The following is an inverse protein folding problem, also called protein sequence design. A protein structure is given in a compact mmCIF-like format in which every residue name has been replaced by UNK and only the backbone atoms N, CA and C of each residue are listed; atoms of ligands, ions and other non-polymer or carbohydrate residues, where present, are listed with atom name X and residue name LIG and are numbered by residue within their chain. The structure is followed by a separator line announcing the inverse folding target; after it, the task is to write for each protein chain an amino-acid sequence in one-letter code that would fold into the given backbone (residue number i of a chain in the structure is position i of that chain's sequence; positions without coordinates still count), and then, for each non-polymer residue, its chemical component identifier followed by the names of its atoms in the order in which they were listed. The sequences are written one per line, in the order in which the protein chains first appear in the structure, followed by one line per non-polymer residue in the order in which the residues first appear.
data_IF_824875436093
#
_entry.id   IF_824875436093
#
_cell.length_a   1.000
_cell.length_b   1.000
_cell.length_c   1.000
_cell.angle_alpha   90.00
_cell.angle_beta   90.00
_cell.angle_gamma   90.00
#
_symmetry.space_group_name_H-M   'P 1'
#
loop_
_entity.id
_entity.type
_entity.pdbx_description
1 polymer ?
#
# COMPACT_ATOMS: atom_id res chain seq x y z
N UNK A 1 9.30 -26.25 35.46
CA UNK A 1 9.16 -25.57 34.22
C UNK A 1 8.09 -25.98 33.48
N UNK A 2 7.24 -24.87 33.25
CA UNK A 2 5.94 -25.14 32.29
C UNK A 2 6.29 -24.97 30.83
N UNK A 3 6.56 -25.33 29.75
CA UNK A 3 6.89 -25.41 28.42
C UNK A 3 5.58 -24.36 27.94
N UNK A 4 6.10 -23.11 27.42
CA UNK A 4 5.21 -22.00 26.28
C UNK A 4 5.00 -22.80 25.60
N UNK A 5 3.62 -22.79 25.09
CA UNK A 5 3.67 -23.74 23.65
C UNK A 5 3.31 -22.12 22.47
N UNK A 6 4.73 -22.54 21.40
CA UNK A 6 4.97 -21.30 20.89
C UNK A 6 3.26 -21.36 19.93
N UNK A 7 2.70 -20.30 20.32
CA UNK A 7 1.55 -20.00 19.52
C UNK A 7 1.73 -19.75 18.22
N UNK A 8 1.58 -20.55 17.52
CA UNK A 8 1.32 -20.54 15.87
C UNK A 8 0.24 -19.65 15.56
N UNK A 9 1.19 -17.99 14.99
CA UNK A 9 0.56 -17.41 14.52
C UNK A 9 -0.29 -18.24 13.20
N UNK A 10 -1.75 -18.02 13.47
CA UNK A 10 -2.78 -18.24 12.31
C UNK A 10 -2.57 -17.30 11.32
N UNK A 11 -2.47 -17.33 10.14
CA UNK A 11 -2.63 -15.64 9.51
C UNK A 11 -3.62 -16.38 8.44
N UNK A 12 -5.19 -15.24 9.38
CA UNK A 12 -6.37 -15.78 8.94
C UNK A 12 -6.14 -15.15 7.02
N UNK A 13 -6.60 -15.38 5.65
CA UNK A 13 -6.57 -15.37 4.42
C UNK A 13 -8.44 -15.32 4.18
N UNK A 14 -8.92 -14.57 2.72
CA UNK A 14 -9.88 -14.30 2.46
C UNK A 14 -10.37 -15.53 1.52
N UNK A 15 -9.73 -16.71 1.66
CA UNK A 15 -10.05 -17.61 0.80
C UNK A 15 -9.74 -19.08 1.71
N UNK A 16 -10.95 -20.04 1.46
CA UNK A 16 -11.04 -20.96 2.10
C UNK A 16 -9.80 -21.90 2.02
N UNK A 17 -9.36 -22.31 1.26
CA UNK A 17 -8.63 -23.43 1.22
C UNK A 17 -7.13 -23.20 0.24
N UNK A 18 -6.12 -23.73 -0.17
CA UNK A 18 -5.29 -23.30 -0.98
C UNK A 18 -5.49 -23.21 -2.25
N UNK A 19 -6.27 -24.54 -2.63
CA UNK A 19 -6.85 -24.94 -4.12
C UNK A 19 -7.69 -23.41 -5.10
N UNK A 20 -8.60 -22.92 -3.90
CA UNK A 20 -9.47 -21.96 -4.37
C UNK A 20 -8.19 -20.97 -4.88
N UNK A 21 -7.18 -20.30 -3.73
CA UNK A 21 -6.10 -19.33 -4.32
C UNK A 21 -5.35 -20.39 -5.55
N UNK A 22 -4.94 -21.20 -5.92
CA UNK A 22 -4.38 -21.79 -7.15
C UNK A 22 -5.25 -21.79 -8.13
N UNK A 23 -6.51 -21.91 -8.01
CA UNK A 23 -7.61 -21.86 -9.33
C UNK A 23 -7.72 -20.20 -9.58
N UNK A 24 -7.64 -19.66 -8.95
CA UNK A 24 -7.79 -18.24 -9.31
C UNK A 24 -6.52 -17.38 -9.73
N UNK A 25 -5.42 -17.53 -9.12
CA UNK A 25 -4.45 -17.75 -9.74
C UNK A 25 -4.09 -18.36 -11.42
N UNK A 26 -4.36 -19.50 -11.74
CA UNK A 26 -4.08 -19.90 -12.90
C UNK A 26 -5.14 -18.86 -14.18
N UNK A 27 -6.49 -19.29 -13.02
CA UNK A 27 -7.51 -18.53 -14.27
C UNK A 27 -7.17 -16.43 -14.59
N UNK A 28 -7.01 -15.90 -13.57
CA UNK A 28 -6.11 -14.50 -13.37
C UNK A 28 -5.64 -14.49 -14.67
N UNK A 29 -3.92 -15.31 -14.89
CA UNK A 29 -3.43 -15.21 -16.09
C UNK A 29 -3.67 -15.99 -17.12
N UNK A 30 -4.42 -16.61 -16.98
CA UNK A 30 -5.18 -17.22 -18.58
C UNK A 30 -5.34 -16.22 -19.50
N UNK A 31 -5.62 -16.54 -21.13
CA UNK A 31 -5.56 -15.74 -21.67
C UNK A 31 -6.49 -15.88 -22.51
N UNK A 32 -7.96 -16.30 -21.50
CA UNK A 32 -9.39 -16.37 -21.45
C UNK A 32 -10.23 -15.04 -20.72
N UNK A 33 -10.44 -14.27 -21.42
CA UNK A 33 -11.57 -13.17 -20.90
C UNK A 33 -12.33 -13.90 -19.89
N UNK A 34 -13.06 -14.70 -20.33
CA UNK A 34 -14.33 -15.55 -19.09
C UNK A 34 -13.54 -16.19 -18.28
N UNK A 35 -12.58 -16.22 -17.90
CA UNK A 35 -11.88 -17.53 -16.87
C UNK A 35 -11.36 -15.97 -16.30
N UNK A 36 -10.96 -15.19 -16.54
CA UNK A 36 -10.56 -13.66 -16.23
C UNK A 36 -11.13 -13.08 -15.47
N UNK A 37 -12.77 -12.85 -15.49
CA UNK A 37 -13.89 -12.35 -15.47
C UNK A 37 -14.59 -13.18 -14.24
N UNK A 38 -14.37 -14.38 -14.19
CA UNK A 38 -14.41 -15.04 -13.17
C UNK A 38 -13.60 -15.61 -11.72
N UNK A 39 -12.14 -15.22 -12.50
CA UNK A 39 -11.33 -15.12 -10.97
C UNK A 39 -11.17 -13.56 -10.38
N UNK A 40 -11.49 -12.40 -11.37
CA UNK A 40 -12.00 -11.19 -10.99
C UNK A 40 -12.95 -10.98 -9.97
N UNK A 41 -14.61 -11.83 -10.30
CA UNK A 41 -15.53 -11.58 -8.96
C UNK A 41 -15.43 -12.57 -7.89
N UNK A 42 -14.69 -12.94 -8.34
CA UNK A 42 -14.01 -14.34 -6.84
C UNK A 42 -13.25 -13.86 -5.94
N UNK A 43 -12.38 -12.50 -6.55
CA UNK A 43 -11.59 -12.25 -5.44
C UNK A 43 -12.16 -10.73 -4.88
N UNK A 44 -13.31 -10.38 -5.56
CA UNK A 44 -14.26 -9.37 -5.28
C UNK A 44 -15.24 -10.35 -4.25
N UNK A 45 -15.83 -11.74 -4.31
CA UNK A 45 -16.34 -11.78 -3.09
C UNK A 45 -15.32 -11.86 -1.85
N UNK A 46 -13.93 -12.22 -2.06
CA UNK A 46 -12.99 -12.24 -1.09
C UNK A 46 -12.95 -11.19 -0.22
N UNK A 47 -12.97 -9.79 -1.00
CA UNK A 47 -13.09 -8.37 -0.62
C UNK A 47 -14.07 -8.45 0.59
N UNK A 48 -15.58 -9.06 -0.08
CA UNK A 48 -16.79 -8.71 0.76
C UNK A 48 -17.11 -9.78 2.55
N UNK A 49 -15.68 -10.95 2.27
CA UNK A 49 -16.07 -11.51 3.48
C UNK A 49 -15.11 -10.79 4.39
N UNK A 50 -13.70 -10.54 3.80
CA UNK A 50 -12.47 -10.01 4.69
C UNK A 50 -12.07 -8.50 4.33
N UNK A 51 -12.70 -7.50 4.74
CA UNK A 51 -12.90 -5.93 3.73
C UNK A 51 -11.45 -5.64 4.36
N UNK A 52 -10.57 -6.06 5.32
CA UNK A 52 -9.69 -5.33 5.71
C UNK A 52 -8.42 -6.60 5.89
N UNK A 53 -8.77 -7.80 5.26
CA UNK A 53 -7.44 -8.51 5.06
C UNK A 53 -6.74 -9.44 3.53
N UNK A 54 -7.36 -8.95 2.17
CA UNK A 54 -7.17 -8.98 1.34
C UNK A 54 -5.78 -8.48 0.92
N UNK A 55 -4.80 -9.55 0.48
CA UNK A 55 -3.18 -8.95 0.56
C UNK A 55 -3.65 -7.62 -0.34
N UNK A 56 -2.85 -6.28 -0.22
CA UNK A 56 -2.76 -4.83 -1.24
C UNK A 56 -2.39 -5.67 -2.88
N UNK A 57 -1.32 -6.58 -2.81
CA UNK A 57 -0.93 -6.40 -3.99
C UNK A 57 -2.34 -7.58 -4.97
N UNK A 58 -3.12 -8.56 -4.42
CA UNK A 58 -3.90 -9.39 -5.02
C UNK A 58 -4.97 -8.44 -5.31
N UNK A 59 -5.59 -7.19 -4.67
CA UNK A 59 -6.58 -6.36 -5.11
C UNK A 59 -5.61 -5.25 -6.29
N UNK A 60 -4.25 -4.49 -6.34
CA UNK A 60 -4.06 -4.21 -7.07
C UNK A 60 -3.87 -4.73 -8.32
N UNK A 61 -3.97 -5.84 -8.45
CA UNK A 61 -3.22 -6.86 -9.53
C UNK A 61 -4.72 -7.10 -10.38
N UNK A 62 -5.76 -7.59 -9.37
CA UNK A 62 -7.05 -7.59 -9.98
C UNK A 62 -7.96 -6.29 -10.75
N UNK A 63 -7.22 -5.32 -9.76
CA UNK A 63 -8.25 -3.91 -10.76
C UNK A 63 -7.27 -3.64 -11.81
N UNK A 64 -6.05 -3.99 -11.96
CA UNK A 64 -5.07 -3.48 -13.10
C UNK A 64 -5.88 -5.13 -14.47
N UNK A 65 -5.97 -6.27 -13.97
CA UNK A 65 -6.49 -6.99 -14.94
C UNK A 65 -7.53 -7.15 -15.38
N UNK A 66 -8.62 -6.12 -14.49
CA UNK A 66 -10.00 -5.64 -14.72
C UNK A 66 -9.81 -4.67 -15.74
N UNK A 67 -9.47 -3.88 -16.13
CA UNK A 67 -8.81 -2.71 -16.86
C UNK A 67 -8.43 -3.24 -18.21
N UNK A 68 -7.44 -4.73 -17.96
CA UNK A 68 -6.78 -5.07 -19.26
C UNK A 68 -7.85 -5.77 -19.97
N UNK A 69 -9.10 -6.73 -19.28
CA UNK A 69 -10.07 -7.06 -19.74
C UNK A 69 -11.12 -6.45 -20.59
N UNK A 70 -11.76 -4.91 -19.69
CA UNK A 70 -12.45 -4.21 -20.22
C UNK A 70 -11.40 -3.79 -21.68
N UNK A 71 -10.44 -3.35 -21.63
CA UNK A 71 -9.35 -3.06 -23.07
C UNK A 71 -9.57 -3.99 -24.11
N UNK A 72 -9.25 -5.41 -23.94
CA UNK A 72 -9.60 -6.49 -25.06
C UNK A 72 -11.21 -6.23 -25.19
N UNK A 73 -12.07 -6.21 -24.68
CA UNK A 73 -13.66 -6.11 -25.06
C UNK A 73 -14.17 -5.04 -25.93
N UNK A 74 -13.02 -3.98 -25.99
CA UNK A 74 -13.08 -2.62 -26.27
C UNK A 74 -14.74 -1.94 -26.30
N UNK A 75 -15.14 -1.79 -24.94
CA UNK A 75 -16.27 -1.66 -24.46
C UNK A 75 -16.24 -0.33 -24.15
N UNK A 76 -14.92 0.63 -23.94
CA UNK A 76 -14.59 1.69 -23.25
C UNK A 76 -14.54 2.56 -23.64
N UNK A 77 -14.48 3.85 -24.03
CA UNK A 77 -13.42 4.96 -25.00
C UNK A 77 -12.49 4.97 -24.35
N UNK A 78 -11.54 5.24 -25.01
CA UNK A 78 -10.19 5.71 -25.30
C UNK A 78 -9.90 6.96 -23.78
N UNK A 79 -10.95 7.99 -23.41
CA UNK A 79 -10.60 8.40 -22.46
C UNK A 79 -10.81 7.92 -20.47
N UNK A 80 -12.11 6.65 -21.08
CA UNK A 80 -12.42 6.26 -20.04
C UNK A 80 -11.27 4.74 -19.58
N UNK A 81 -10.87 4.76 -20.32
CA UNK A 81 -9.98 3.74 -20.38
C UNK A 81 -8.31 4.17 -19.92
N UNK A 82 -7.95 5.25 -19.93
CA UNK A 82 -7.38 6.39 -19.41
C UNK A 82 -7.47 6.35 -18.37
N UNK A 83 -8.62 7.01 -17.99
CA UNK A 83 -9.10 7.11 -16.46
C UNK A 83 -8.74 5.63 -15.09
N UNK A 84 -9.33 4.54 -16.11
CA UNK A 84 -9.68 3.52 -15.46
C UNK A 84 -8.35 2.99 -14.93
N UNK A 85 -7.50 2.76 -16.29
CA UNK A 85 -5.76 2.62 -15.97
C UNK A 85 -4.95 3.91 -15.10
N UNK A 86 -5.57 4.60 -14.89
CA UNK A 86 -4.63 5.98 -14.08
C UNK A 86 -5.14 5.72 -13.16
N UNK A 87 -6.36 5.45 -12.49
CA UNK A 87 -7.07 4.82 -10.84
C UNK A 87 -6.33 3.51 -10.39
N UNK A 88 -6.40 2.46 -11.21
CA UNK A 88 -5.97 1.14 -10.21
C UNK A 88 -4.04 1.42 -10.03
N UNK A 89 -3.14 2.45 -11.12
CA UNK A 89 -2.02 2.48 -11.19
C UNK A 89 -1.89 3.73 -9.93
N UNK A 90 -2.33 4.62 -9.31
CA UNK A 90 -2.39 5.33 -8.49
C UNK A 90 -2.58 5.21 -6.79
N UNK A 91 -4.16 4.14 -7.43
CA UNK A 91 -3.95 3.20 -5.95
C UNK A 91 -2.88 2.41 -6.05
N UNK A 92 -2.19 1.74 -6.45
CA UNK A 92 -1.21 0.59 -6.55
C UNK A 92 -0.19 1.53 -5.81
N UNK A 93 0.15 2.44 -6.81
CA UNK A 93 1.33 3.30 -6.22
C UNK A 93 1.23 4.03 -4.82
N UNK A 94 0.30 4.37 -4.18
CA UNK A 94 -0.25 5.14 -3.73
C UNK A 94 -0.24 3.95 -1.98
N UNK A 95 -0.86 2.53 -2.50
CA UNK A 95 -0.47 1.19 -1.37
C UNK A 95 0.93 0.81 -1.16
N UNK A 96 1.80 1.31 -2.28
CA UNK A 96 2.84 0.75 -1.78
C UNK A 96 3.69 1.95 -1.08
N UNK A 97 3.84 3.53 -1.58
CA UNK A 97 3.95 4.43 -0.94
C UNK A 97 3.46 4.31 0.71
N UNK A 98 2.06 4.39 1.41
CA UNK A 98 1.87 4.34 2.39
C UNK A 98 2.61 3.08 2.95
N UNK A 99 2.65 1.85 2.82
CA UNK A 99 3.58 1.07 3.19
C UNK A 99 4.72 0.86 3.39
N UNK A 100 5.57 1.87 3.01
CA UNK A 100 7.03 1.99 3.18
C UNK A 100 6.76 3.43 3.77
N UNK A 101 5.67 4.38 3.93
CA UNK A 101 6.32 5.78 4.75
C UNK A 101 5.92 4.82 6.19
N UNK A 102 4.44 4.12 6.54
CA UNK A 102 4.49 3.67 7.34
C UNK A 102 5.38 3.11 8.39
N UNK A 103 6.03 2.38 7.51
CA UNK A 103 7.56 1.59 7.59
C UNK A 103 8.63 2.13 8.20
N UNK A 104 8.51 2.91 7.43
CA UNK A 104 9.67 4.42 7.39
C UNK A 104 9.59 4.93 8.64
N UNK A 105 8.15 5.63 9.47
CA UNK A 105 7.64 6.34 10.53
C UNK A 105 8.12 5.48 11.10
N UNK A 106 7.77 3.67 11.68
CA UNK A 106 8.32 2.87 12.32
C UNK A 106 9.64 2.90 13.11
N UNK A 107 10.41 3.15 12.08
CA UNK A 107 11.76 2.94 11.96
C UNK A 107 12.91 4.35 12.33
N UNK A 108 12.02 5.58 12.42
CA UNK A 108 12.41 6.76 12.87
C UNK A 108 12.49 6.88 14.38
N UNK A 109 13.19 7.16 15.26
CA UNK A 109 13.69 7.65 16.36
C UNK A 109 12.14 8.54 16.54
N UNK A 110 11.09 7.86 17.87
CA UNK A 110 10.55 8.83 18.39
C UNK A 110 10.99 9.90 18.94
N UNK A 111 11.25 11.36 18.87
CA UNK A 111 11.42 12.47 19.25
C UNK A 111 11.51 12.34 20.54
N UNK A 112 13.01 12.70 21.36
CA UNK A 112 13.28 12.70 22.88
C UNK A 112 12.14 13.98 22.70
N UNK A 113 11.12 13.58 23.91
CA UNK A 113 10.75 14.01 24.55
C UNK A 113 11.07 15.49 24.65
N UNK A 114 10.21 16.83 24.52
CA UNK A 114 10.26 18.06 24.37
C UNK A 114 10.90 18.79 25.93
N UNK A 115 10.50 18.10 27.02
CA UNK A 115 11.04 18.51 29.01
C UNK A 115 12.13 18.08 28.40
N UNK A 116 12.94 17.52 27.57
CA UNK A 116 14.54 17.26 28.04
C UNK A 116 15.60 18.42 27.11
N UNK A 117 15.01 18.81 26.25
CA UNK A 117 15.59 20.45 25.42
C UNK A 117 16.05 21.20 26.46
N UNK A 118 15.24 21.31 27.39
CA UNK A 118 15.18 22.68 28.60
C UNK A 118 16.04 22.23 29.42
N UNK A 119 17.13 21.20 29.72
CA UNK A 119 17.61 20.64 30.89
C UNK A 119 19.26 21.35 30.10
N UNK A 120 19.11 20.81 28.68
CA UNK A 120 20.60 20.77 28.01
C UNK A 120 21.35 22.21 27.99
N UNK A 121 20.30 23.35 27.22
CA UNK A 121 20.46 24.40 26.86
C UNK A 121 20.61 25.36 28.24
N UNK A 122 20.75 25.30 29.58
CA UNK A 122 21.31 26.03 30.02
C UNK A 122 22.48 26.03 30.77
N UNK A 123 23.43 25.31 30.19
CA UNK A 123 25.31 24.72 30.80
C UNK A 123 26.29 25.37 29.80
N UNK A 124 25.68 26.07 28.30
CA UNK A 124 26.40 26.31 26.83
C UNK A 124 26.13 27.60 26.20
N UNK A 125 25.54 28.79 27.44
CA UNK A 125 26.10 30.05 27.21
C UNK A 125 27.07 30.58 27.47
N UNK A 126 28.33 30.09 26.75
CA UNK A 126 29.34 29.97 27.39
C UNK A 126 29.79 29.86 25.73
N UNK A 127 30.04 30.85 24.50
CA UNK A 127 30.84 30.67 23.27
C UNK A 127 30.31 30.96 22.59
N UNK A 128 30.50 31.65 21.67
CA UNK A 128 30.31 31.35 20.16
C UNK A 128 28.81 31.31 18.90
N UNK A 129 28.50 32.81 19.07
CA UNK A 129 27.91 33.02 17.99
C UNK A 129 27.31 32.12 16.71
N UNK A 130 26.11 31.45 16.53
CA UNK A 130 26.22 30.54 15.18
C UNK A 130 25.41 31.04 14.17
N UNK A 131 26.05 30.63 12.98
CA UNK A 131 25.96 30.37 11.61
C UNK A 131 24.62 30.71 11.45
N UNK A 132 24.71 31.93 10.25
CA UNK A 132 23.13 31.42 9.47
C UNK A 132 22.36 30.55 9.27
N UNK A 133 21.38 29.97 9.65
CA UNK A 133 20.50 29.52 8.63
C UNK A 133 19.22 29.90 8.24
N UNK A 134 19.40 30.45 7.01
CA UNK A 134 18.77 30.62 5.98
C UNK A 134 18.62 29.51 5.12
N UNK A 135 17.34 28.45 4.83
CA UNK A 135 16.74 28.14 3.11
C UNK A 135 15.56 27.68 4.12
N UNK A 136 14.74 28.93 3.67
CA UNK A 136 13.55 29.39 3.67
C UNK A 136 12.85 28.89 2.17
N UNK A 137 11.85 27.63 2.33
CA UNK A 137 10.69 26.99 1.99
C UNK A 137 10.73 27.48 0.51
N UNK A 138 9.90 26.78 -0.26
CA UNK A 138 9.03 26.58 -1.29
C UNK A 138 8.50 27.47 -1.95
N UNK A 139 8.73 28.00 -3.40
CA UNK A 139 7.46 28.23 -3.84
C UNK A 139 7.89 28.51 -5.75
N UNK A 140 7.95 27.64 -6.25
CA UNK A 140 7.78 27.75 -7.36
C UNK A 140 6.35 28.01 -8.47
N UNK A 141 5.92 29.45 -8.06
CA UNK A 141 4.81 29.86 -9.14
C UNK A 141 5.41 30.65 -10.40
N UNK A 142 4.89 29.98 -11.82
CA UNK A 142 5.14 30.45 -12.98
C UNK A 142 4.37 32.27 -13.04
N UNK A 143 5.09 33.04 -13.33
CA UNK A 143 5.12 33.76 -14.55
C UNK A 143 6.29 34.55 -14.93
#
# INVERSE_FOLDING_TARGET
MKKKSSEKRRHVVAWLNKAEWDQVLEYLYSNDPALQRYALQRISAWKGRYANSTPVAVDCTADLVRCQVLDRSAQLDGDELVLLYGAALLRFVNLITESVWISLLRLLPRDPDPDKRKKTNERTFGNRRIRQRTCVFYKAETR
#
